data_IF_819909357289
#
_entry.id   IF_819909357289
#
_cell.length_a   1.000
_cell.length_b   1.000
_cell.length_c   1.000
_cell.angle_alpha   90.00
_cell.angle_beta   90.00
_cell.angle_gamma   90.00
#
_symmetry.space_group_name_H-M   'P 1'
#
loop_
_entity.id
_entity.type
_entity.pdbx_description
1 polymer ?
#
# COMPACT_ATOMS: atom_id res chain seq x y z
N UNK A 1 -9.54 -7.69 2.85
CA UNK A 1 -8.73 -7.28 3.69
C UNK A 1 -7.57 -7.10 3.69
N UNK A 2 -6.34 -6.96 3.43
CA UNK A 2 -4.84 -7.74 2.90
C UNK A 2 -3.96 -7.12 4.03
N UNK A 3 -3.25 -8.29 4.07
CA UNK A 3 -2.14 -7.78 5.52
C UNK A 3 -0.69 -8.22 5.03
N UNK A 4 -0.02 -6.40 4.65
CA UNK A 4 1.33 -7.13 3.98
C UNK A 4 2.34 -6.59 5.11
N UNK A 5 2.08 -6.53 6.48
CA UNK A 5 2.84 -6.25 7.50
C UNK A 5 4.48 -6.84 7.58
N UNK A 6 5.52 -6.20 7.49
CA UNK A 6 6.78 -6.27 7.73
C UNK A 6 6.91 -7.71 6.19
N UNK A 7 6.55 -7.32 5.57
CA UNK A 7 6.81 -7.84 3.77
C UNK A 7 7.80 -7.34 3.18
N UNK A 8 8.40 -6.24 3.35
CA UNK A 8 10.01 -5.67 3.24
C UNK A 8 9.40 -4.90 1.86
N UNK A 9 8.11 -4.49 1.81
CA UNK A 9 7.64 -3.57 1.03
C UNK A 9 8.91 -2.02 0.35
N UNK A 10 9.20 -1.51 -0.46
CA UNK A 10 9.71 -0.45 -0.63
C UNK A 10 9.01 0.41 -1.71
N UNK A 11 9.30 1.53 -1.97
CA UNK A 11 8.53 2.55 -2.75
C UNK A 11 9.54 3.03 -3.45
N UNK A 12 11.07 2.79 -3.78
CA UNK A 12 11.77 3.40 -4.66
C UNK A 12 11.51 3.52 -6.22
N UNK A 13 11.82 4.14 -6.85
CA UNK A 13 11.15 4.34 -8.30
C UNK A 13 11.92 2.93 -8.82
N UNK A 14 11.26 2.31 -9.58
CA UNK A 14 11.51 0.94 -10.55
C UNK A 14 11.47 -0.36 -9.88
N UNK A 15 10.85 -0.61 -8.31
CA UNK A 15 10.12 -1.73 -7.68
C UNK A 15 9.18 -1.97 -8.04
N UNK A 16 9.42 -2.92 -9.05
CA UNK A 16 7.89 -3.75 -9.34
C UNK A 16 6.77 -4.51 -8.42
N UNK A 17 7.26 -4.09 -6.84
CA UNK A 17 6.53 -3.94 -5.79
C UNK A 17 5.28 -3.26 -5.88
N UNK A 18 5.38 -1.87 -6.69
CA UNK A 18 4.26 -0.97 -6.42
C UNK A 18 3.20 -0.92 -7.48
N UNK A 19 3.37 -2.11 -7.77
CA UNK A 19 2.48 -2.73 -8.92
C UNK A 19 1.52 -3.22 -8.38
N UNK A 20 1.78 -3.86 -7.28
CA UNK A 20 0.56 -4.64 -6.71
C UNK A 20 -0.24 -3.90 -5.92
N UNK A 21 -0.42 -2.46 -6.03
CA UNK A 21 -1.08 -1.27 -5.53
C UNK A 21 -2.03 -1.14 -6.32
N UNK A 22 -1.86 -1.06 -8.06
CA UNK A 22 -2.40 -0.82 -9.17
C UNK A 22 -3.15 -1.76 -9.46
N UNK A 23 -3.08 -3.07 -8.68
CA UNK A 23 -3.99 -4.52 -8.68
C UNK A 23 -5.09 -4.07 -8.04
N UNK A 24 -4.75 -3.38 -6.75
CA UNK A 24 -5.72 -3.67 -5.41
C UNK A 24 -6.47 -2.52 -6.04
N UNK A 25 -6.57 -1.38 -6.77
CA UNK A 25 -7.46 -0.29 -6.89
C UNK A 25 -8.64 -1.08 -7.44
N UNK A 26 -8.31 -2.10 -8.14
CA UNK A 26 -9.34 -2.95 -8.95
C UNK A 26 -10.15 -3.83 -7.81
N UNK A 27 -9.35 -4.36 -6.74
CA UNK A 27 -10.38 -4.92 -5.71
C UNK A 27 -11.73 -4.33 -4.72
N UNK A 28 -13.18 -4.45 -5.27
CA UNK A 28 -13.81 -3.04 -4.99
C UNK A 28 -14.29 -3.34 -3.66
N UNK A 29 -13.75 -4.62 -2.92
CA UNK A 29 -14.23 -5.72 -1.32
C UNK A 29 -12.63 -4.91 -0.70
N UNK A 30 -11.93 -4.75 -0.87
CA UNK A 30 -10.78 -4.59 -0.17
C UNK A 30 -11.18 -3.24 1.33
N UNK A 31 -11.80 -3.71 2.13
CA UNK A 31 -12.00 -2.57 3.83
C UNK A 31 -10.77 -2.23 3.98
N UNK A 32 -9.59 -3.09 4.38
CA UNK A 32 -8.40 -2.93 5.37
C UNK A 32 -7.04 -3.46 4.54
N UNK A 33 -6.54 -2.64 4.50
CA UNK A 33 -4.54 -2.68 4.07
C UNK A 33 -3.91 -2.69 5.09
N UNK A 34 -3.07 -3.45 5.69
CA UNK A 34 -1.67 -3.24 6.34
C UNK A 34 -0.41 -3.16 5.45
N UNK A 35 -0.13 -2.05 5.60
CA UNK A 35 1.40 -2.50 5.17
C UNK A 35 2.15 -1.58 6.19
N UNK A 36 1.96 -1.82 7.23
CA UNK A 36 2.87 -1.35 8.65
C UNK A 36 4.25 -1.72 8.36
N UNK A 37 5.11 -1.14 9.01
CA UNK A 37 6.57 -2.05 9.15
C UNK A 37 7.35 -2.14 7.98
N UNK A 38 7.07 -1.45 7.18
CA UNK A 38 7.79 -1.89 6.16
C UNK A 38 9.05 -0.75 5.80
N UNK A 39 9.69 -0.58 4.63
CA UNK A 39 10.18 0.08 4.41
C UNK A 39 10.41 1.08 2.88
N UNK A 40 8.60 1.72 3.61
CA UNK A 40 8.06 2.67 2.36
C UNK A 40 8.70 4.12 2.87
N UNK A 41 9.01 4.83 2.01
CA UNK A 41 9.93 6.05 2.43
C UNK A 41 9.84 7.05 1.01
N UNK A 42 9.58 8.35 1.51
CA UNK A 42 9.58 9.67 0.64
C UNK A 42 8.16 9.62 0.64
N UNK A 43 7.39 9.85 -0.66
CA UNK A 43 6.62 10.60 -1.15
C UNK A 43 5.43 8.89 -1.60
N UNK A 44 4.58 8.84 -1.34
CA UNK A 44 4.13 7.55 -1.85
C UNK A 44 3.40 8.29 -3.62
N UNK A 45 3.34 6.80 -4.14
CA UNK A 45 2.76 7.51 -5.99
C UNK A 45 0.96 7.70 -5.30
N UNK A 46 0.44 8.28 -6.04
CA UNK A 46 -0.93 9.27 -6.57
C UNK A 46 -1.55 8.06 -6.49
N UNK A 47 -1.41 6.39 -6.87
CA UNK A 47 -2.01 5.52 -7.26
C UNK A 47 -2.75 4.97 -5.97
N UNK A 48 -2.13 5.41 -4.96
CA UNK A 48 -2.57 4.54 -3.43
C UNK A 48 -3.88 5.15 -2.96
N UNK A 49 -4.40 6.86 -3.61
CA UNK A 49 -5.13 7.82 -3.62
C UNK A 49 -5.86 6.91 -4.43
N UNK A 50 -5.79 6.18 -5.80
CA UNK A 50 -6.64 5.32 -6.38
C UNK A 50 -6.60 3.37 -5.87
N UNK A 51 -6.54 3.59 -4.38
CA UNK A 51 -7.02 2.72 -3.79
C UNK A 51 -8.41 2.55 -3.26
N UNK A 52 -9.23 1.16 -3.80
CA UNK A 52 -10.62 1.29 -3.67
C UNK A 52 -11.71 2.54 -3.00
N UNK A 53 -12.96 2.27 -3.21
CA UNK A 53 -13.69 3.54 -2.68
C UNK A 53 -14.38 2.64 -1.03
N UNK A 54 -14.01 1.77 -0.69
CA UNK A 54 -14.52 0.78 0.09
C UNK A 54 -13.54 0.38 1.18
N UNK A 55 -12.65 1.06 0.91
CA UNK A 55 -11.01 0.69 1.79
C UNK A 55 -11.72 2.20 2.85
N UNK A 56 -11.64 1.23 4.59
CA UNK A 56 -11.69 2.31 5.21
C UNK A 56 -10.75 2.23 6.38
N UNK A 57 -9.65 1.04 5.83
CA UNK A 57 -8.36 1.38 6.97
C UNK A 57 -7.24 1.13 5.96
N UNK A 58 -6.19 2.14 6.26
CA UNK A 58 -4.89 1.90 5.67
C UNK A 58 -3.39 2.42 6.87
N UNK A 59 -3.23 1.19 6.73
CA UNK A 59 -1.76 1.05 7.85
C UNK A 59 -0.56 0.95 7.22
N UNK A 60 -0.22 2.46 7.66
CA UNK A 60 1.42 2.60 7.03
C UNK A 60 2.39 3.21 8.23
N UNK A 61 1.78 2.72 9.73
CA UNK A 61 2.33 2.53 10.83
C UNK A 61 3.78 2.38 10.67
N UNK A 62 4.99 2.54 11.37
CA UNK A 62 6.67 2.00 11.51
C UNK A 62 7.14 1.80 10.07
N UNK A 63 6.86 2.70 8.70
CA UNK A 63 7.41 3.42 7.70
C UNK A 63 8.03 4.55 8.09
N UNK A 64 8.90 4.94 7.16
CA UNK A 64 9.99 6.26 6.97
C UNK A 64 9.17 7.19 5.91
N UNK A 65 7.80 7.16 5.95
CA UNK A 65 7.12 8.04 5.29
C UNK A 65 6.66 9.76 6.53
#
# INVERSE_FOLDING_TARGET
>A
RLYLGRSMFTNVSGSRKLSILASLTRCRMLEEVDLSHNFLNGILPASIGNLTTTLSTLDLSSNQI
#
